data_IF_924533825860
#
_entry.id   IF_924533825860
#
_cell.length_a   1.000
_cell.length_b   1.000
_cell.length_c   1.000
_cell.angle_alpha   90.00
_cell.angle_beta   90.00
_cell.angle_gamma   90.00
#
_symmetry.space_group_name_H-M   'P 1'
#
loop_
_entity.id
_entity.type
_entity.pdbx_description
1 polymer ?
#
# COMPACT_ATOMS: atom_id res chain seq x y z
N UNK A 1 15.35 -4.29 -7.47
CA UNK A 1 15.03 -4.18 -6.21
C UNK A 1 13.57 -4.02 -5.68
N UNK A 2 13.39 -5.13 -5.12
CA UNK A 2 12.00 -5.23 -4.40
C UNK A 2 11.95 -4.18 -3.06
N UNK A 3 11.28 -3.34 -2.84
CA UNK A 3 11.74 -2.78 -1.63
C UNK A 3 10.22 -3.25 -0.89
N UNK A 4 10.80 -3.20 0.27
CA UNK A 4 10.06 -4.39 1.25
C UNK A 4 9.42 -2.76 2.53
N UNK A 5 7.91 -2.53 2.55
CA UNK A 5 7.49 -2.16 3.63
C UNK A 5 6.67 -2.54 4.21
N UNK A 6 6.62 -1.56 5.61
CA UNK A 6 5.89 -2.24 6.52
C UNK A 6 4.31 -1.53 6.73
N UNK A 7 3.31 -1.80 6.21
CA UNK A 7 2.19 -1.06 6.40
C UNK A 7 0.83 -2.10 7.59
N UNK A 8 -0.08 -1.03 7.85
CA UNK A 8 -0.90 -1.63 9.02
C UNK A 8 -2.00 -1.67 8.16
N UNK A 9 -2.86 -3.57 7.80
CA UNK A 9 -3.47 -3.72 6.94
C UNK A 9 -5.03 -3.07 7.24
N UNK A 10 -5.56 -1.97 8.10
CA UNK A 10 -6.69 -1.57 8.65
C UNK A 10 -6.59 -0.04 7.79
N UNK A 11 -5.31 0.21 7.44
CA UNK A 11 -5.09 1.76 6.90
C UNK A 11 -4.94 1.45 5.24
N UNK A 12 -5.61 0.46 4.10
CA UNK A 12 -5.59 0.44 3.16
C UNK A 12 -6.86 0.97 2.76
N UNK A 13 -6.19 1.51 1.71
CA UNK A 13 -7.71 2.33 1.19
C UNK A 13 -8.47 1.05 0.42
N UNK A 14 -7.97 0.23 0.05
CA UNK A 14 -8.39 -1.02 -1.06
C UNK A 14 -7.56 -2.15 -1.02
N UNK A 15 -8.47 -3.39 -1.27
CA UNK A 15 -7.09 -4.27 -2.10
C UNK A 15 -8.04 -5.34 -2.64
N UNK A 16 -7.31 -5.39 -4.03
CA UNK A 16 -7.69 -6.33 -5.35
C UNK A 16 -6.83 -7.30 -5.61
N UNK A 17 -7.41 -7.94 -6.36
CA UNK A 17 -7.26 -9.39 -7.11
C UNK A 17 -6.37 -9.02 -8.31
N UNK A 18 -6.60 -7.66 -9.04
CA UNK A 18 -6.06 -7.60 -10.14
C UNK A 18 -5.10 -6.56 -10.07
N UNK A 19 -3.71 -6.51 -10.49
CA UNK A 19 -3.18 -5.49 -10.60
C UNK A 19 -3.27 -4.18 -11.22
N UNK A 20 -3.93 -4.42 -12.37
CA UNK A 20 -4.44 -3.24 -13.32
C UNK A 20 -5.60 -2.38 -12.53
N UNK A 21 -6.62 -3.02 -11.86
CA UNK A 21 -7.67 -2.47 -11.55
C UNK A 21 -6.98 -1.51 -10.19
N UNK A 22 -5.82 -2.38 -9.40
CA UNK A 22 -5.04 -1.74 -8.17
C UNK A 22 -4.58 -0.44 -8.49
N UNK A 23 -4.36 -0.12 -9.73
CA UNK A 23 -3.09 0.79 -10.30
C UNK A 23 -4.02 1.74 -10.72
N UNK A 24 -5.15 1.82 -11.18
CA UNK A 24 -6.16 2.76 -11.89
C UNK A 24 -6.80 3.12 -10.64
N UNK A 25 -7.34 2.57 -9.81
CA UNK A 25 -8.13 2.91 -8.80
C UNK A 25 -7.03 3.80 -7.85
N UNK A 26 -5.68 3.59 -8.01
CA UNK A 26 -4.24 4.37 -6.83
C UNK A 26 -4.34 5.54 -7.63
N UNK A 27 -4.45 5.96 -8.95
CA UNK A 27 -4.12 7.06 -10.21
C UNK A 27 -5.58 7.93 -9.68
N UNK A 28 -6.47 7.05 -9.71
CA UNK A 28 -7.81 8.26 -9.36
C UNK A 28 -8.05 8.39 -8.03
N UNK A 29 -7.46 7.84 -6.99
CA UNK A 29 -7.50 7.99 -5.72
C UNK A 29 -6.62 9.52 -5.72
N UNK A 30 -5.16 8.97 -6.26
CA UNK A 30 -4.30 10.36 -6.01
C UNK A 30 -4.55 11.78 -6.93
N UNK A 31 -5.62 11.06 -7.76
CA UNK A 31 -5.92 12.57 -8.75
C UNK A 31 -7.28 13.63 -7.84
N UNK A 32 -8.00 12.37 -7.35
CA UNK A 32 -8.93 13.29 -6.27
C UNK A 32 -8.17 13.60 -5.18
N UNK A 33 -7.12 13.29 -4.40
CA UNK A 33 -6.36 13.30 -3.15
C UNK A 33 -5.38 13.58 -3.33
N UNK A 34 -4.61 14.99 -4.68
CA UNK A 34 -3.49 15.24 -4.67
C UNK A 34 -2.79 15.80 -3.27
N UNK A 35 -3.07 16.23 -2.19
CA UNK A 35 -3.15 17.09 -1.45
C UNK A 35 -2.79 15.90 -0.14
N UNK A 36 -2.87 14.49 -0.14
CA UNK A 36 -2.90 13.72 1.04
C UNK A 36 -1.83 12.82 0.76
N UNK A 37 -0.91 13.55 -0.33
CA UNK A 37 0.68 12.72 -0.41
C UNK A 37 0.73 11.53 -1.43
N UNK A 38 2.01 10.75 -1.73
CA UNK A 38 2.24 9.46 -2.69
C UNK A 38 1.36 8.47 -2.20
N UNK A 39 0.68 8.56 -3.02
CA UNK A 39 -0.06 6.86 -3.31
C UNK A 39 0.98 5.62 -3.65
N UNK A 40 1.04 4.47 -2.81
CA UNK A 40 1.64 3.48 -3.31
C UNK A 40 0.63 2.03 -3.70
N UNK A 41 1.09 1.16 -4.60
CA UNK A 41 0.53 0.00 -4.49
C UNK A 41 1.27 -1.18 -4.02
N UNK A 42 1.21 -2.00 -3.19
CA UNK A 42 1.66 -2.73 -2.79
C UNK A 42 1.30 -4.35 -2.67
N UNK A 43 2.24 -5.27 -3.37
CA UNK A 43 1.65 -6.67 -3.01
C UNK A 43 1.99 -7.48 -1.79
N UNK A 44 0.94 -7.97 -1.44
CA UNK A 44 1.09 -8.92 -0.09
C UNK A 44 2.14 -10.18 -0.65
N UNK A 45 3.06 -10.75 0.36
CA UNK A 45 3.74 -11.77 -0.44
C UNK A 45 3.01 -12.96 0.86
N UNK A 46 1.96 -12.85 1.41
CA UNK A 46 1.22 -14.08 1.96
C UNK A 46 -0.14 -14.29 1.11
N UNK A 47 -0.27 -15.55 0.60
CA UNK A 47 -1.30 -16.27 0.43
C UNK A 47 -1.77 -16.09 -1.52
N UNK A 48 -2.87 -15.67 -2.26
CA UNK A 48 -2.83 -15.43 -3.51
C UNK A 48 -2.75 -13.93 -3.79
N UNK A 49 -1.98 -13.84 -5.01
CA UNK A 49 -1.76 -12.50 -5.02
C UNK A 49 -3.03 -11.46 -4.83
N UNK A 50 -2.83 -10.70 -3.65
CA UNK A 50 -3.30 -9.25 -3.73
C UNK A 50 -2.58 -8.09 -3.87
N UNK A 51 -3.28 -6.95 -3.88
CA UNK A 51 -2.40 -5.84 -4.72
C UNK A 51 -3.17 -4.86 -3.74
N UNK A 52 -2.75 -4.13 -2.62
CA UNK A 52 -3.24 -3.06 -1.50
C UNK A 52 -2.76 -1.96 -1.82
N UNK A 53 -3.77 -0.33 -1.22
CA UNK A 53 -3.34 0.59 -1.58
C UNK A 53 -2.96 1.68 -0.65
N UNK A 54 -2.04 2.09 -0.08
CA UNK A 54 -1.17 3.03 1.02
C UNK A 54 -1.02 4.25 0.62
N UNK A 55 -1.14 5.11 1.46
CA UNK A 55 -0.17 6.23 0.79
C UNK A 55 0.79 6.28 1.81
N UNK A 56 1.93 6.58 1.27
CA UNK A 56 3.44 6.24 1.43
C UNK A 56 3.56 7.07 2.80
N UNK A 57 3.00 7.84 3.29
CA UNK A 57 3.37 8.65 4.65
C UNK A 57 2.47 7.73 5.47
N UNK A 58 1.93 6.81 5.28
CA UNK A 58 1.09 5.55 6.23
C UNK A 58 2.63 4.36 6.61
N UNK A 59 3.50 4.74 5.69
CA UNK A 59 4.68 3.71 6.22
C UNK A 59 5.04 3.61 7.43
N UNK A 60 4.70 2.49 7.90
CA UNK A 60 5.52 2.42 9.48
C UNK A 60 6.63 2.20 9.79
N UNK A 61 7.30 2.67 10.71
CA UNK A 61 8.88 2.48 10.71
C UNK A 61 9.00 1.32 11.83
N UNK A 62 10.52 0.64 11.93
CA UNK A 62 10.38 -0.20 12.63
C UNK A 62 9.91 -0.10 13.83
N UNK A 63 9.65 1.30 14.75
CA UNK A 63 9.33 1.13 15.96
C UNK A 63 7.98 1.60 15.99
N UNK A 64 7.16 1.81 15.53
CA UNK A 64 5.89 2.22 15.42
C UNK A 64 5.06 0.67 15.16
N UNK A 65 5.75 -0.31 14.82
CA UNK A 65 5.01 -1.59 14.92
C UNK A 65 4.76 -1.97 15.76
N UNK A 66 5.19 -1.89 17.46
CA UNK A 66 5.10 -2.12 18.57
C UNK A 66 3.55 -1.86 19.35
N UNK A 67 2.84 -0.93 18.38
CA UNK A 67 1.37 -0.69 18.95
C UNK A 67 0.71 -0.81 17.81
N UNK A 68 1.20 -0.59 16.39
CA UNK A 68 -0.11 -1.02 15.42
C UNK A 68 -0.08 -2.27 14.99
N UNK A 69 -0.81 -3.57 14.54
CA UNK A 69 -0.97 -4.30 13.60
C UNK A 69 -0.03 -4.30 12.10
N UNK A 70 1.38 -4.60 11.87
CA UNK A 70 1.83 -4.09 11.07
C UNK A 70 2.04 -5.44 10.25
N UNK A 71 2.09 -5.58 8.73
CA UNK A 71 2.16 -6.55 8.15
C UNK A 71 3.26 -6.13 7.02
N UNK A 72 4.48 -6.74 6.43
CA UNK A 72 5.11 -6.67 5.42
C UNK A 72 4.68 -7.00 3.84
N UNK A 73 4.77 -5.51 3.11
CA UNK A 73 4.53 -5.68 1.49
C UNK A 73 5.38 -5.58 0.75
N UNK A 74 5.16 -5.68 -0.47
CA UNK A 74 6.48 -5.47 -1.91
C UNK A 74 5.68 -4.40 -2.58
N UNK A 75 6.75 -3.39 -2.44
CA UNK A 75 5.95 -2.32 -3.54
C UNK A 75 5.91 -2.45 -5.20
N UNK A 76 5.01 -2.84 -5.04
CA UNK A 76 4.65 -2.67 -6.98
C UNK A 76 5.10 -1.83 -7.96
N UNK A 77 3.90 -0.57 -6.95
CA UNK A 77 3.88 0.98 -7.85
C UNK A 77 4.34 2.05 -6.79
N UNK A 78 4.54 2.71 -7.76
CA UNK A 78 4.51 4.19 -6.81
C UNK A 78 3.98 5.69 -7.67
N UNK A 79 3.28 5.74 -7.10
CA UNK A 79 2.73 6.74 -8.02
C UNK A 79 3.18 8.35 -7.41
#
# INVERSE_FOLDING_TARGET
MDEVVLFNPGDSIGNFHDYHEAVQTAQIYQERHSQDGHVLVVKSDKGEPSFDIFLAEQQLDNGQSKFKPAKPYTISKKL
#
